data_IF_284149840130
#
_entry.id   IF_284149840130
#
_cell.length_a   1.000
_cell.length_b   1.000
_cell.length_c   1.000
_cell.angle_alpha   90.00
_cell.angle_beta   90.00
_cell.angle_gamma   90.00
#
_symmetry.space_group_name_H-M   'P 1'
#
loop_
_entity.id
_entity.type
_entity.pdbx_description
1 polymer ?
#
# COMPACT_ATOMS: atom_id res chain seq x y z
N UNK A 1 -28.45 11.24 30.08
CA UNK A 1 -27.94 10.09 30.53
C UNK A 1 -29.01 8.78 29.19
N UNK A 2 -28.54 8.55 27.90
CA UNK A 2 -27.50 8.49 27.67
C UNK A 2 -26.79 8.73 26.25
N UNK A 3 -25.51 9.51 25.59
CA UNK A 3 -25.06 9.54 24.68
C UNK A 3 -23.81 9.17 24.83
N UNK A 4 -23.62 7.82 24.24
CA UNK A 4 -22.69 7.09 24.24
C UNK A 4 -22.47 6.55 22.85
N UNK A 5 -22.05 8.02 22.10
CA UNK A 5 -21.26 8.01 21.06
C UNK A 5 -20.41 7.74 20.77
N UNK A 6 -19.95 6.65 20.55
CA UNK A 6 -18.59 5.63 20.11
C UNK A 6 -18.05 6.47 19.23
N UNK A 7 -17.15 7.27 19.96
CA UNK A 7 -16.43 8.03 19.04
C UNK A 7 -15.30 7.57 18.18
N UNK A 8 -15.83 7.19 17.06
CA UNK A 8 -15.05 6.40 15.70
C UNK A 8 -13.88 7.33 15.17
N UNK A 9 -12.66 6.83 15.73
CA UNK A 9 -11.16 8.08 14.95
C UNK A 9 -10.80 6.99 13.76
N UNK A 10 -10.52 8.29 13.10
CA UNK A 10 -10.27 7.77 11.61
C UNK A 10 -8.53 7.93 11.55
N UNK A 11 -8.14 6.17 11.89
CA UNK A 11 -6.58 5.97 11.92
C UNK A 11 -5.70 6.33 10.40
N UNK A 12 -6.44 6.18 9.48
CA UNK A 12 -5.74 6.40 7.90
C UNK A 12 -6.29 6.53 6.71
N UNK A 13 -5.97 6.85 6.08
CA UNK A 13 -6.71 6.94 4.49
C UNK A 13 -5.72 6.61 3.27
N UNK A 14 -5.98 5.36 2.57
CA UNK A 14 -5.34 5.41 1.44
C UNK A 14 -5.89 6.39 0.16
N UNK A 15 -5.78 6.14 -1.08
CA UNK A 15 -6.13 6.59 -1.93
C UNK A 15 -5.76 5.56 -3.07
N UNK A 16 -6.59 4.94 -4.27
CA UNK A 16 -6.03 4.14 -4.94
C UNK A 16 -6.73 4.29 -6.42
N UNK A 17 -6.12 3.98 -7.31
CA UNK A 17 -6.74 3.96 -8.56
C UNK A 17 -7.21 2.48 -9.16
N UNK A 18 -8.49 2.29 -9.59
CA UNK A 18 -8.84 1.09 -10.16
C UNK A 18 -8.73 1.12 -11.64
N UNK A 19 -8.28 0.07 -11.89
CA UNK A 19 -8.18 -0.13 -12.93
C UNK A 19 -8.54 -1.22 -13.49
N UNK A 20 -8.94 -1.51 -14.73
CA UNK A 20 -9.16 -3.10 -15.45
C UNK A 20 -8.39 -4.46 -15.17
N UNK A 21 -7.25 -4.76 -14.79
CA UNK A 21 -6.49 -5.51 -14.06
C UNK A 21 -5.64 -4.90 -12.95
N UNK A 22 -5.92 -3.91 -12.36
CA UNK A 22 -4.75 -3.90 -11.28
C UNK A 22 -6.05 -2.48 -10.45
N UNK A 23 -5.15 -2.21 -9.55
CA UNK A 23 -5.43 -1.80 -8.05
C UNK A 23 -4.14 -1.20 -7.83
N UNK A 24 -3.87 0.41 -8.36
CA UNK A 24 -2.50 1.28 -7.85
C UNK A 24 -2.70 1.64 -6.70
N UNK A 25 -1.45 1.90 -5.71
CA UNK A 25 -1.78 2.62 -4.50
C UNK A 25 -1.02 4.31 -4.68
N UNK A 26 -1.79 5.28 -4.37
CA UNK A 26 -1.28 6.38 -4.74
C UNK A 26 -0.96 7.31 -3.55
N UNK A 27 -1.51 7.10 -2.90
CA UNK A 27 -1.10 7.86 -1.31
C UNK A 27 -1.82 7.21 -0.16
N UNK A 28 -0.83 7.24 0.83
CA UNK A 28 -1.54 6.76 2.19
C UNK A 28 -1.06 7.28 2.88
N UNK A 29 -1.62 8.30 4.20
CA UNK A 29 -1.62 8.98 5.38
C UNK A 29 -2.75 8.79 6.07
N UNK A 30 -1.76 8.64 7.49
CA UNK A 30 -2.32 7.85 8.89
C UNK A 30 -1.65 8.90 9.73
N UNK A 31 -2.31 8.91 11.15
CA UNK A 31 -2.22 9.34 12.09
C UNK A 31 -0.93 8.87 13.00
N UNK A 32 0.25 9.23 13.11
CA UNK A 32 1.45 9.17 14.00
C UNK A 32 1.48 8.40 15.29
N UNK A 33 0.14 8.74 15.77
CA UNK A 33 -0.05 7.88 17.21
C UNK A 33 0.20 6.51 16.90
N UNK A 34 -0.23 5.84 15.68
CA UNK A 34 -0.46 4.55 15.09
C UNK A 34 0.74 3.79 14.43
N UNK A 35 1.80 4.50 13.85
CA UNK A 35 3.20 3.97 14.01
C UNK A 35 3.13 2.62 14.24
N UNK A 36 2.87 2.29 15.66
CA UNK A 36 2.99 0.73 15.75
C UNK A 36 2.56 -0.12 15.19
N UNK A 37 1.23 -0.25 14.36
CA UNK A 37 0.48 -0.77 13.53
C UNK A 37 0.99 -1.06 12.22
N UNK A 38 2.24 -0.18 12.33
CA UNK A 38 2.28 -0.18 10.44
C UNK A 38 1.12 -0.18 9.46
N UNK A 39 0.76 0.82 9.47
CA UNK A 39 -0.49 1.30 8.94
C UNK A 39 0.12 0.94 7.23
N UNK A 40 1.00 1.19 6.81
CA UNK A 40 1.64 1.44 5.29
C UNK A 40 1.25 -0.38 5.21
N UNK A 41 2.06 -1.39 5.76
CA UNK A 41 2.17 -2.54 5.64
C UNK A 41 0.49 -2.92 5.40
N UNK A 42 0.19 -2.54 6.74
CA UNK A 42 -1.85 -3.06 7.13
C UNK A 42 -2.25 -2.58 5.69
N UNK A 43 -2.73 -1.22 5.17
CA UNK A 43 -2.95 -1.16 3.91
C UNK A 43 -2.87 -1.76 2.91
N UNK A 44 -1.87 -1.74 2.43
CA UNK A 44 -1.02 -2.96 1.27
C UNK A 44 -1.94 -4.43 0.70
N UNK A 45 -2.07 -4.95 3.05
CA UNK A 45 -2.18 -6.10 2.54
C UNK A 45 -3.62 -6.05 2.25
N UNK A 46 -4.42 -5.01 2.76
CA UNK A 46 -5.76 -5.35 2.72
C UNK A 46 -6.20 -4.62 1.08
N UNK A 47 -5.42 -4.19 0.39
CA UNK A 47 -5.86 -3.76 -0.96
C UNK A 47 -5.32 -5.13 -2.04
N UNK A 48 -4.36 -5.73 -1.67
CA UNK A 48 -3.91 -7.03 -1.65
C UNK A 48 -5.36 -7.88 -1.83
N UNK A 49 -5.78 -8.14 -0.90
CA UNK A 49 -7.24 -8.48 -0.54
C UNK A 49 -8.19 -8.09 -1.80
N UNK A 50 -8.27 -7.11 -2.16
CA UNK A 50 -9.23 -6.77 -2.82
C UNK A 50 -9.27 -6.96 -4.82
N UNK A 51 -7.65 -7.17 -4.85
CA UNK A 51 -6.89 -6.87 -6.18
C UNK A 51 -7.72 -8.60 -6.91
N UNK A 52 -7.65 -8.78 -8.26
CA UNK A 52 -8.29 -9.53 -8.89
C UNK A 52 -6.98 -10.42 -9.53
N UNK A 53 -5.80 -9.21 -10.29
CA UNK A 53 -5.03 -9.96 -10.86
C UNK A 53 -3.70 -9.30 -10.75
N UNK A 54 -3.56 -7.86 -10.48
CA UNK A 54 -2.26 -7.03 -9.71
C UNK A 54 -2.56 -5.87 -9.41
N UNK A 55 -1.29 -5.88 -8.00
CA UNK A 55 -1.26 -4.73 -7.00
C UNK A 55 -0.44 -4.17 -7.47
N UNK A 56 -0.04 -2.92 -7.67
CA UNK A 56 0.86 -1.92 -8.25
C UNK A 56 1.17 -0.82 -6.95
N UNK A 57 1.77 -1.02 -6.35
CA UNK A 57 2.68 -0.52 -4.48
C UNK A 57 2.98 0.61 -5.12
N UNK A 58 3.68 1.19 -6.30
CA UNK A 58 4.34 2.34 -6.89
C UNK A 58 5.94 1.91 -6.58
N UNK A 59 6.84 2.97 -6.70
CA UNK A 59 8.40 2.75 -7.06
C UNK A 59 8.72 1.97 -6.01
N UNK A 60 10.36 1.55 -6.17
CA UNK A 60 10.48 0.34 -5.41
C UNK A 60 12.34 1.24 -5.33
N UNK A 61 12.57 1.52 -4.49
CA UNK A 61 14.11 2.04 -4.12
C UNK A 61 14.51 1.70 -3.36
N UNK A 62 15.55 0.38 -3.63
CA UNK A 62 16.38 -0.54 -2.87
C UNK A 62 17.03 0.28 -1.52
N UNK A 63 17.56 1.36 -1.53
CA UNK A 63 18.46 1.89 -0.82
C UNK A 63 17.75 2.57 -0.07
N UNK A 64 16.26 2.83 -0.24
CA UNK A 64 15.56 3.38 1.01
C UNK A 64 14.81 2.59 2.00
N UNK A 65 15.08 2.82 3.17
CA UNK A 65 14.72 2.26 4.43
C UNK A 65 13.17 2.43 4.05
N UNK A 66 12.70 2.98 4.28
CA UNK A 66 11.21 3.52 4.44
C UNK A 66 10.25 2.70 3.16
N UNK A 67 10.72 1.99 1.88
CA UNK A 67 10.47 1.19 1.00
C UNK A 67 11.02 0.04 1.08
N UNK A 68 11.89 -0.78 1.99
CA UNK A 68 12.18 -2.31 2.11
C UNK A 68 10.89 -2.86 1.70
N UNK A 69 10.02 -2.55 3.07
CA UNK A 69 8.67 -3.63 3.29
C UNK A 69 8.33 -4.08 2.16
N UNK A 70 8.63 -3.28 0.95
CA UNK A 70 7.77 -3.97 -0.51
C UNK A 70 8.53 -5.11 -1.03
N UNK A 71 9.85 -5.05 -0.49
CA UNK A 71 10.55 -6.59 -1.11
C UNK A 71 10.01 -7.50 -0.58
N UNK A 72 9.21 -7.41 0.77
CA UNK A 72 8.62 -9.05 1.49
C UNK A 72 7.19 -9.36 0.56
N UNK A 73 6.76 -8.32 -0.08
CA UNK A 73 5.61 -8.90 -0.72
C UNK A 73 5.82 -10.18 -1.79
N UNK A 74 5.22 -10.94 -2.01
CA UNK A 74 5.78 -12.21 -3.05
C UNK A 74 4.33 -12.93 -3.46
N UNK A 75 4.48 -13.04 -4.89
CA UNK A 75 5.13 -12.62 -5.77
C UNK A 75 5.12 -11.45 -6.09
N UNK A 76 6.41 -10.77 -6.83
CA UNK A 76 6.56 -9.71 -7.05
C UNK A 76 7.13 -9.37 -8.62
N UNK A 77 7.19 -8.53 -9.20
CA UNK A 77 7.21 -8.25 -10.57
C UNK A 77 8.28 -6.76 -9.89
N UNK A 78 9.37 -6.57 -10.76
CA UNK A 78 10.38 -5.10 -10.89
C UNK A 78 10.80 -4.81 -12.00
N UNK A 79 10.11 -3.36 -12.68
CA UNK A 79 11.12 -2.82 -13.95
C UNK A 79 11.99 -2.59 -13.42
N UNK A 80 13.02 -3.12 -14.06
CA UNK A 80 14.68 -2.68 -14.27
C UNK A 80 14.74 -1.95 -15.22
N UNK A 81 15.12 -0.75 -14.89
CA UNK A 81 15.07 0.15 -15.91
C UNK A 81 16.36 -0.32 -16.79
N UNK A 82 17.43 -1.20 -16.68
CA UNK A 82 18.43 -1.16 -17.34
C UNK A 82 18.38 -2.56 -18.63
N UNK A 83 17.24 -3.04 -18.07
CA UNK A 83 16.76 -4.32 -18.93
C UNK A 83 15.88 -3.68 -20.11
N UNK A 84 16.63 -3.56 -21.35
CA UNK A 84 15.67 -2.67 -22.68
C UNK A 84 14.55 -4.49 -23.01
N UNK A 85 13.50 -4.09 -22.72
CA UNK A 85 12.49 -5.12 -22.95
C UNK A 85 12.89 -5.24 -24.63
N UNK A 86 13.51 -5.81 -25.26
CA UNK A 86 14.18 -6.32 -26.50
C UNK A 86 13.69 -7.56 -26.76
N UNK A 87 12.60 -7.44 -28.54
CA UNK A 87 11.96 -8.54 -28.80
C UNK A 87 10.38 -8.35 -29.29
#
# INVERSE_FOLDING_TARGET
MDDNIETRQLVAVGVVDVLPRCLSGVYLFWDKAWAALAPGQWTALEEIRWVQEYYYMGYYIHTCPRMRYKADYQPADLLCPETKVGG
#
